data_IF_814006078561
#
_entry.id   IF_814006078561
#
_cell.length_a   1.000
_cell.length_b   1.000
_cell.length_c   1.000
_cell.angle_alpha   90.00
_cell.angle_beta   90.00
_cell.angle_gamma   90.00
#
_symmetry.space_group_name_H-M   'P 1'
#
loop_
_entity.id
_entity.type
_entity.pdbx_description
1 polymer ?
#
# COMPACT_ATOMS: atom_id res chain seq x y z
N UNK A 1 1.26 -18.34 -2.09
CA UNK A 1 0.05 -16.75 -2.29
C UNK A 1 1.14 -15.75 -2.86
N UNK A 2 0.74 -14.93 -3.75
CA UNK A 2 1.22 -13.69 -4.26
C UNK A 2 0.33 -12.50 -3.94
N UNK A 3 0.65 -11.55 -3.32
CA UNK A 3 0.15 -10.70 -2.30
C UNK A 3 0.65 -9.40 -3.04
N UNK A 4 -0.40 -8.39 -3.44
CA UNK A 4 0.05 -7.31 -4.52
C UNK A 4 0.51 -5.48 -3.11
N UNK A 5 0.75 -5.15 -4.20
CA UNK A 5 0.90 -3.69 -3.67
C UNK A 5 -0.63 -2.82 -3.37
N UNK A 6 -0.33 -1.72 -2.54
CA UNK A 6 -1.57 -0.63 -3.07
C UNK A 6 -0.66 0.17 -3.33
N UNK A 7 -1.45 1.47 -3.87
CA UNK A 7 -2.17 2.71 -3.95
C UNK A 7 -3.16 3.38 -3.44
N UNK A 8 -2.73 4.57 -2.61
CA UNK A 8 -3.95 5.16 -2.08
C UNK A 8 -4.06 6.72 -2.97
N UNK A 9 -5.01 6.42 -4.02
CA UNK A 9 -5.15 7.66 -4.77
C UNK A 9 -6.13 8.48 -4.16
N UNK A 10 -6.35 8.39 -2.80
CA UNK A 10 -7.15 9.44 -2.00
C UNK A 10 -6.61 9.30 -0.81
N UNK A 11 -6.25 10.39 -0.11
CA UNK A 11 -6.15 10.48 1.03
C UNK A 11 -6.42 11.75 1.69
N UNK A 12 -7.21 12.02 2.62
CA UNK A 12 -7.72 13.25 3.01
C UNK A 12 -7.50 12.43 4.61
N UNK A 13 -7.12 13.81 5.78
CA UNK A 13 -6.60 13.76 7.24
C UNK A 13 -8.20 14.64 7.20
N UNK A 14 -8.84 13.95 8.58
CA UNK A 14 -9.95 14.74 8.66
C UNK A 14 -10.08 15.03 10.05
N UNK A 15 -8.76 14.53 10.70
CA UNK A 15 -8.86 15.44 12.34
C UNK A 15 -8.06 14.70 12.78
N UNK A 16 -7.44 14.84 14.34
CA UNK A 16 -6.05 14.03 15.16
C UNK A 16 -7.15 13.58 16.17
N UNK A 17 -7.47 12.35 16.67
CA UNK A 17 -7.80 11.42 17.47
C UNK A 17 -7.05 11.26 18.72
N UNK A 18 -7.96 11.25 19.91
CA UNK A 18 -7.07 10.89 21.19
C UNK A 18 -6.23 9.83 21.39
N UNK A 19 -5.80 9.00 20.84
CA UNK A 19 -5.24 7.42 20.61
C UNK A 19 -3.62 8.31 19.73
N UNK A 20 -3.78 9.33 19.56
CA UNK A 20 -2.82 9.89 18.67
C UNK A 20 -2.64 9.41 17.29
N UNK A 21 -3.16 8.62 16.85
CA UNK A 21 -3.82 8.46 15.44
C UNK A 21 -4.66 9.62 14.80
N UNK A 22 -4.96 9.74 12.92
CA UNK A 22 -5.65 10.49 12.81
C UNK A 22 -6.76 9.70 11.98
N UNK A 23 -7.88 10.52 12.30
CA UNK A 23 -9.49 9.98 11.33
C UNK A 23 -9.05 10.42 10.02
N UNK A 24 -8.98 9.45 9.27
CA UNK A 24 -8.01 9.83 7.71
C UNK A 24 -9.74 9.30 6.72
N UNK A 25 -9.53 9.22 5.79
CA UNK A 25 -10.28 9.15 4.32
C UNK A 25 -9.88 8.45 3.19
N UNK A 26 -9.67 7.86 3.05
CA UNK A 26 -8.48 7.25 1.84
C UNK A 26 -9.57 6.07 0.57
N UNK A 27 -8.83 6.28 -0.61
CA UNK A 27 -9.15 5.25 -1.32
C UNK A 27 -7.91 4.17 -1.49
N UNK A 28 -8.36 3.02 -1.83
CA UNK A 28 -7.65 2.34 -1.86
C UNK A 28 -7.67 1.53 -2.81
N UNK A 29 -6.33 1.48 -3.86
CA UNK A 29 -6.43 0.37 -4.88
C UNK A 29 -5.48 -0.88 -4.83
N UNK A 30 -5.94 -1.54 -5.20
CA UNK A 30 -4.44 -2.79 -5.20
C UNK A 30 -3.82 -2.66 -6.90
N UNK A 31 -2.55 -2.94 -6.42
CA UNK A 31 -1.88 -2.79 -8.15
C UNK A 31 -1.28 -4.35 -8.29
N UNK A 32 -1.81 -4.61 -9.59
CA UNK A 32 -1.33 -6.12 -10.49
C UNK A 32 0.22 -5.34 -11.13
N UNK A 33 1.11 -6.21 -11.15
CA UNK A 33 2.22 -6.24 -11.44
C UNK A 33 3.23 -6.30 -10.88
N UNK A 34 3.18 -5.78 -9.49
CA UNK A 34 4.49 -5.79 -8.08
C UNK A 34 3.40 -6.63 -7.43
N UNK A 35 3.84 -7.70 -7.09
CA UNK A 35 3.60 -8.51 -5.27
C UNK A 35 4.91 -9.39 -5.17
N UNK A 36 4.90 -9.22 -3.90
CA UNK A 36 5.20 -10.50 -2.54
C UNK A 36 4.82 -11.77 -3.23
N UNK A 37 5.96 -12.91 -2.52
CA UNK A 37 5.19 -13.58 -2.44
C UNK A 37 5.35 -14.63 -0.97
N UNK A 38 4.40 -14.92 -0.77
CA UNK A 38 4.00 -15.94 0.73
C UNK A 38 3.51 -17.26 0.54
N UNK A 39 4.65 -18.06 0.99
CA UNK A 39 4.13 -19.72 1.24
C UNK A 39 4.27 -19.91 2.99
N UNK A 40 3.30 -20.46 3.54
CA UNK A 40 3.31 -20.63 5.02
C UNK A 40 3.06 -22.84 4.68
N UNK A 41 3.80 -23.51 5.44
CA UNK A 41 3.87 -24.92 5.38
C UNK A 41 4.02 -25.45 6.92
N UNK A 42 4.23 -26.75 7.66
CA UNK A 42 4.21 -27.09 8.45
C UNK A 42 5.61 -26.87 8.41
N UNK A 43 6.32 -26.66 9.59
CA UNK A 43 7.88 -27.20 9.55
C UNK A 43 8.35 -28.76 10.03
N UNK A 44 9.17 -28.72 9.72
CA UNK A 44 9.71 -30.11 9.89
C UNK A 44 11.53 -30.34 9.97
N UNK A 45 11.91 -30.39 11.33
CA UNK A 45 11.42 -30.79 12.29
C UNK A 45 10.23 -29.81 13.07
N UNK A 46 9.54 -29.88 13.92
CA UNK A 46 8.41 -28.73 15.05
C UNK A 46 9.29 -27.37 15.34
N UNK A 47 8.73 -26.47 14.37
CA UNK A 47 9.08 -25.13 15.32
C UNK A 47 8.63 -24.00 14.45
N UNK A 48 9.10 -23.29 14.38
CA UNK A 48 8.61 -21.79 14.10
C UNK A 48 9.60 -21.62 13.46
N UNK A 49 9.46 -21.16 12.19
CA UNK A 49 10.57 -20.62 11.11
C UNK A 49 10.12 -19.58 10.04
N UNK A 50 11.12 -18.27 9.73
CA UNK A 50 10.57 -17.46 9.17
C UNK A 50 11.77 -16.93 8.27
N UNK A 51 11.71 -17.42 6.67
CA UNK A 51 12.68 -17.52 6.18
C UNK A 51 12.83 -16.08 4.70
N UNK A 52 13.56 -15.13 4.63
CA UNK A 52 13.09 -13.80 4.03
C UNK A 52 14.29 -14.05 2.41
N UNK A 53 13.82 -13.98 1.16
CA UNK A 53 14.50 -13.42 -0.04
C UNK A 53 14.21 -13.02 -0.84
N UNK A 54 15.19 -11.82 -1.17
CA UNK A 54 14.90 -11.18 -2.55
C UNK A 54 14.86 -9.85 -1.65
N UNK A 55 14.23 -8.33 -1.11
CA UNK A 55 14.57 -7.39 -0.68
C UNK A 55 15.03 -7.81 1.08
N UNK A 56 15.76 -6.97 1.57
CA UNK A 56 16.36 -7.45 2.75
C UNK A 56 15.36 -7.07 4.04
N UNK A 57 15.27 -7.97 4.94
CA UNK A 57 13.92 -7.87 6.13
C UNK A 57 14.33 -8.61 6.90
N UNK A 58 14.25 -8.46 8.04
CA UNK A 58 14.31 -8.85 9.49
C UNK A 58 13.76 -10.87 9.37
N UNK A 59 14.18 -11.53 10.27
CA UNK A 59 13.18 -12.93 9.91
C UNK A 59 13.13 -12.94 11.35
N UNK A 60 12.46 -12.00 12.08
CA UNK A 60 12.25 -12.33 13.66
C UNK A 60 11.02 -11.73 13.63
N UNK A 61 10.97 -11.71 15.75
CA UNK A 61 9.69 -10.33 15.98
C UNK A 61 9.50 -8.99 15.24
N UNK A 62 10.08 -8.32 14.86
CA UNK A 62 10.22 -7.18 13.81
C UNK A 62 9.49 -7.44 12.34
N UNK A 63 9.71 -8.57 12.07
CA UNK A 63 8.56 -8.43 10.94
C UNK A 63 7.35 -9.16 11.10
N UNK A 64 6.59 -8.39 10.40
CA UNK A 64 5.04 -8.45 10.27
C UNK A 64 4.24 -9.36 10.03
N UNK A 65 5.44 -10.31 9.19
CA UNK A 65 4.55 -11.95 9.00
C UNK A 65 4.88 -12.99 10.09
N UNK A 66 5.88 -12.46 11.07
CA UNK A 66 6.03 -13.22 12.32
C UNK A 66 5.52 -12.92 13.08
N UNK A 67 4.83 -11.63 13.24
CA UNK A 67 3.44 -11.48 14.39
C UNK A 67 2.46 -11.58 14.04
N UNK A 68 2.03 -11.69 12.75
CA UNK A 68 0.73 -12.27 12.51
C UNK A 68 0.78 -13.90 12.54
N UNK A 69 1.64 -14.41 12.24
CA UNK A 69 1.80 -16.14 12.78
C UNK A 69 1.75 -16.09 14.03
N UNK A 70 2.43 -15.46 14.88
CA UNK A 70 1.97 -15.42 16.24
C UNK A 70 0.75 -15.02 16.76
N UNK A 71 0.27 -14.04 16.66
CA UNK A 71 -0.88 -13.90 16.96
C UNK A 71 -1.93 -14.41 16.56
N UNK A 72 -1.75 -15.20 15.24
CA UNK A 72 -2.76 -15.96 14.55
C UNK A 72 -3.20 -17.48 15.86
N UNK A 73 -1.76 -17.74 15.69
CA UNK A 73 -1.62 -18.92 16.90
C UNK A 73 -1.70 -18.74 18.19
N UNK A 74 -2.11 -17.92 18.81
CA UNK A 74 -2.76 -17.35 20.04
C UNK A 74 -4.26 -17.29 19.81
N UNK A 75 -4.56 -16.77 18.77
CA UNK A 75 -5.93 -16.76 19.01
C UNK A 75 -6.97 -17.62 18.16
N UNK A 76 -6.33 -18.57 17.74
CA UNK A 76 -6.91 -19.95 17.29
C UNK A 76 -6.09 -21.27 18.34
N UNK A 77 -5.43 -20.83 19.43
CA UNK A 77 -4.44 -21.67 20.43
C UNK A 77 -4.04 -23.10 20.08
N UNK A 78 -3.39 -22.56 18.74
CA UNK A 78 -2.67 -23.03 17.83
C UNK A 78 -1.16 -23.10 18.23
N UNK A 79 0.38 -24.38 18.51
CA UNK A 79 1.20 -24.37 18.58
C UNK A 79 1.67 -23.58 17.53
N UNK A 80 3.17 -22.82 17.25
CA UNK A 80 3.31 -22.13 16.17
C UNK A 80 4.76 -23.38 15.56
N UNK A 81 3.90 -24.05 15.11
CA UNK A 81 4.70 -25.12 14.15
C UNK A 81 4.76 -24.96 12.45
N UNK A 82 5.19 -23.91 12.34
CA UNK A 82 5.22 -23.50 10.73
C UNK A 82 6.74 -22.81 10.22
N UNK A 83 6.59 -23.02 9.11
CA UNK A 83 7.46 -22.81 8.18
C UNK A 83 7.20 -21.23 7.25
N UNK A 84 7.60 -20.01 7.77
CA UNK A 84 6.67 -19.05 6.84
C UNK A 84 7.96 -18.69 5.33
N UNK A 85 7.73 -18.41 4.47
CA UNK A 85 8.73 -18.01 3.03
C UNK A 85 8.46 -17.46 2.63
N UNK A 86 8.96 -16.04 2.56
CA UNK A 86 8.73 -14.51 1.92
C UNK A 86 9.54 -14.16 0.79
N UNK A 87 9.15 -14.36 -0.05
CA UNK A 87 9.97 -13.56 -0.92
C UNK A 87 9.85 -11.83 -1.75
N UNK A 88 10.55 -11.34 -1.30
CA UNK A 88 10.64 -9.81 -1.43
C UNK A 88 10.61 -8.72 -2.28
N UNK A 89 10.04 -8.43 -2.70
CA UNK A 89 9.99 -7.76 -4.14
C UNK A 89 9.47 -6.37 -4.22
N UNK A 90 8.24 -5.70 -3.63
CA UNK A 90 7.54 -5.14 -2.65
C UNK A 90 8.55 -3.95 -1.85
N UNK A 91 9.16 -2.92 -2.50
CA UNK A 91 9.95 -1.86 -1.97
C UNK A 91 9.53 -1.56 -0.59
N UNK A 92 10.73 -1.89 0.89
CA UNK A 92 10.11 -1.75 1.94
C UNK A 92 10.17 -0.32 2.72
N UNK A 93 9.24 0.07 3.74
CA UNK A 93 9.01 1.52 3.96
C UNK A 93 8.14 2.37 2.62
N UNK A 94 7.93 2.13 1.85
CA UNK A 94 7.53 2.44 0.76
C UNK A 94 6.24 3.34 0.55
N UNK A 95 5.45 2.99 1.13
CA UNK A 95 4.13 3.74 1.12
C UNK A 95 3.02 2.94 0.46
N UNK A 96 3.59 1.44 -0.38
CA UNK A 96 2.84 0.53 -0.97
C UNK A 96 1.71 -0.51 0.22
N UNK A 97 1.94 -0.68 1.18
CA UNK A 97 1.96 -1.68 2.21
C UNK A 97 1.96 -2.53 1.77
N UNK A 98 3.19 -3.06 1.30
CA UNK A 98 3.64 -4.74 1.15
C UNK A 98 4.26 -5.37 2.56
N UNK A 99 4.22 -4.92 3.43
CA UNK A 99 4.09 -5.38 4.70
C UNK A 99 3.06 -5.79 4.88
N UNK A 100 2.03 -5.01 5.31
CA UNK A 100 0.61 -5.59 5.62
C UNK A 100 0.54 -6.39 4.82
N UNK A 101 0.33 -5.98 3.24
CA UNK A 101 0.07 -7.47 2.32
C UNK A 101 0.88 -9.02 3.07
N UNK A 102 2.06 -8.87 2.68
CA UNK A 102 2.82 -10.01 3.42
C UNK A 102 2.24 -10.83 4.81
N UNK A 103 1.27 -10.01 5.99
CA UNK A 103 0.70 -9.95 7.04
C UNK A 103 -0.41 -10.67 6.55
N UNK A 104 -1.34 -10.17 5.68
CA UNK A 104 -2.20 -10.63 5.23
C UNK A 104 -1.83 -12.00 4.62
N UNK A 105 -1.42 -12.50 4.06
CA UNK A 105 -0.88 -13.53 2.87
C UNK A 105 -0.74 -14.46 4.26
N UNK A 106 0.10 -14.28 5.14
CA UNK A 106 0.24 -15.43 6.75
C UNK A 106 -0.93 -15.99 6.89
N UNK A 107 -1.87 -14.70 7.17
CA UNK A 107 -3.54 -14.82 7.78
C UNK A 107 -4.11 -16.22 7.03
N UNK A 108 -4.07 -15.54 5.64
CA UNK A 108 -4.94 -16.58 5.22
C UNK A 108 -4.44 -17.78 4.62
N UNK A 109 -3.20 -17.87 4.48
CA UNK A 109 -1.98 -19.29 4.00
C UNK A 109 -2.63 -20.10 5.30
N UNK A 110 -1.60 -19.71 6.39
CA UNK A 110 -2.56 -19.94 8.32
C UNK A 110 -3.87 -20.74 8.06
N UNK A 111 -5.00 -19.83 8.21
CA UNK A 111 -6.21 -20.21 7.89
C UNK A 111 -6.03 -21.29 7.13
N UNK A 112 -5.95 -21.34 6.09
CA UNK A 112 -6.12 -22.57 5.04
C UNK A 112 -5.23 -24.21 5.10
N UNK A 113 -4.19 -23.46 5.98
CA UNK A 113 -3.45 -24.90 6.16
C UNK A 113 -3.70 -25.57 7.40
N UNK A 114 -4.75 -24.94 8.76
CA UNK A 114 -4.74 -25.47 9.68
C UNK A 114 -6.70 -25.69 9.53
N UNK A 115 -7.20 -25.55 8.28
CA UNK A 115 -8.54 -25.82 7.76
C UNK A 115 -9.44 -24.98 8.81
N UNK A 116 -9.39 -23.39 9.18
CA UNK A 116 -10.11 -22.95 9.80
C UNK A 116 -11.19 -21.75 9.06
N UNK A 117 -10.97 -22.50 7.87
CA UNK A 117 -12.40 -21.43 7.01
C UNK A 117 -13.42 -21.35 7.35
N UNK A 118 -13.93 -21.89 7.96
CA UNK A 118 -15.43 -21.52 8.68
C UNK A 118 -14.96 -20.15 9.55
N UNK A 119 -14.11 -19.63 10.17
CA UNK A 119 -13.40 -18.73 10.82
C UNK A 119 -12.84 -17.99 10.44
N UNK A 120 -13.05 -17.55 9.49
CA UNK A 120 -12.45 -16.52 8.74
C UNK A 120 -12.85 -14.95 8.68
N UNK A 121 -13.79 -15.02 9.41
CA UNK A 121 -14.97 -13.91 9.66
C UNK A 121 -14.02 -12.61 10.95
N UNK A 122 -12.90 -13.90 12.04
CA UNK A 122 -11.95 -13.29 13.18
C UNK A 122 -11.32 -12.91 12.73
N UNK A 123 -10.72 -13.03 11.29
CA UNK A 123 -9.52 -12.48 10.51
C UNK A 123 -9.26 -11.31 10.78
N UNK A 124 -10.68 -10.54 10.27
CA UNK A 124 -10.57 -9.05 10.48
C UNK A 124 -10.35 -8.20 11.41
N UNK A 125 -10.18 -8.83 12.74
CA UNK A 125 -10.54 -7.81 13.93
C UNK A 125 -8.83 -8.54 14.15
N UNK A 126 -8.40 -9.24 14.01
CA UNK A 126 -6.63 -9.85 14.15
C UNK A 126 -6.19 -8.96 13.35
N UNK A 127 -6.68 -8.40 11.92
CA UNK A 127 -5.65 -7.91 11.31
C UNK A 127 -5.63 -6.44 11.40
N UNK A 128 -6.85 -5.88 11.77
CA UNK A 128 -7.14 -4.69 11.93
C UNK A 128 -5.95 -4.52 13.53
N UNK A 129 -5.86 -5.24 14.35
CA UNK A 129 -5.38 -5.14 15.91
C UNK A 129 -3.59 -5.42 15.34
N UNK A 130 -3.57 -6.29 14.39
CA UNK A 130 -2.13 -6.37 13.74
C UNK A 130 -1.38 -4.70 13.14
N UNK A 131 -2.42 -4.18 12.25
CA UNK A 131 -1.82 -3.17 11.48
C UNK A 131 -3.23 -2.48 10.86
N UNK A 132 -3.21 -1.03 10.57
CA UNK A 132 -4.46 -0.53 10.01
C UNK A 132 -4.70 -0.98 8.32
N UNK A 133 -3.91 -0.90 7.94
CA UNK A 133 -3.73 -1.45 6.52
C UNK A 133 -3.62 -2.97 6.10
N UNK A 134 -3.18 -3.86 7.10
CA UNK A 134 -3.76 -5.38 6.94
C UNK A 134 -4.95 -6.06 6.58
N UNK A 135 -6.26 -5.65 7.27
CA UNK A 135 -7.24 -5.46 6.84
C UNK A 135 -7.76 -5.70 5.00
N UNK A 136 -6.74 -4.56 4.64
CA UNK A 136 -7.36 -4.41 2.80
C UNK A 136 -7.17 -5.48 2.32
N UNK A 137 -5.91 -6.16 2.80
CA UNK A 137 -4.90 -7.46 1.89
C UNK A 137 -5.58 -8.88 2.28
N UNK A 138 -7.04 -8.46 3.28
CA UNK A 138 -7.68 -9.54 3.09
C UNK A 138 -8.69 -10.09 1.82
N UNK A 139 -8.70 -9.49 1.11
CA UNK A 139 -9.40 -8.91 -0.08
C UNK A 139 -9.33 -7.40 -0.57
N UNK A 140 -8.09 -7.94 -1.32
CA UNK A 140 -7.83 -6.84 -1.87
C UNK A 140 -8.17 -6.25 -3.05
N UNK A 141 -9.43 -5.67 -2.45
CA UNK A 141 -10.32 -4.99 -4.31
C UNK A 141 -10.22 -3.49 -3.44
N UNK A 142 -10.68 -2.44 -4.75
CA UNK A 142 -10.64 -1.31 -4.95
C UNK A 142 -11.84 -0.71 -3.67
N UNK A 143 -11.14 0.24 -2.28
CA UNK A 143 -11.85 0.42 -1.52
C UNK A 143 -12.10 1.82 -0.60
N UNK A 144 -12.97 2.33 -0.02
CA UNK A 144 -12.75 3.13 0.84
C UNK A 144 -12.24 2.73 2.25
N UNK A 145 -11.40 3.37 2.86
CA UNK A 145 -10.61 2.89 4.36
C UNK A 145 -11.43 4.34 4.79
N UNK A 146 -11.65 4.43 6.20
CA UNK A 146 -12.29 5.20 7.07
C UNK A 146 -11.33 4.93 8.31
N UNK A 147 -11.66 5.82 9.79
CA UNK A 147 -11.21 5.64 10.53
C UNK A 147 -9.48 5.91 10.38
N UNK A 148 -8.64 4.78 10.58
CA UNK A 148 -7.39 4.78 10.68
C UNK A 148 -7.06 4.05 9.14
N UNK A 149 -7.94 4.03 8.52
CA UNK A 149 -8.12 2.82 6.81
C UNK A 149 -8.80 1.81 7.33
N UNK A 150 -8.95 1.10 8.64
CA UNK A 150 -8.94 -0.07 8.36
C UNK A 150 -10.72 -0.16 8.42
N UNK A 151 -11.65 0.84 8.53
CA UNK A 151 -13.12 0.68 7.99
C UNK A 151 -13.42 0.46 6.58
N UNK A 152 -13.39 -0.51 5.73
CA UNK A 152 -13.53 -0.83 4.73
C UNK A 152 -14.84 -1.25 4.06
N UNK A 153 -14.96 0.38 3.06
CA UNK A 153 -16.11 -0.25 2.13
C UNK A 153 -15.59 -0.73 0.74
N UNK A 154 -16.62 -1.66 -0.06
CA UNK A 154 -16.20 -1.97 -1.40
C UNK A 154 -16.16 -0.66 -2.38
N UNK A 155 -15.38 -0.56 -3.35
CA UNK A 155 -15.67 0.25 -4.07
C UNK A 155 -15.13 0.06 -5.79
N UNK A 156 -16.26 0.36 -6.71
CA UNK A 156 -16.35 0.06 -7.59
C UNK A 156 -15.63 0.93 -8.52
N UNK A 157 -14.19 0.66 -9.33
CA UNK A 157 -13.60 2.13 -10.56
C UNK A 157 -14.20 1.51 -11.69
N UNK A 158 -14.56 2.61 -12.42
CA UNK A 158 -14.95 2.36 -13.79
C UNK A 158 -14.03 1.70 -14.71
N UNK A 159 -13.06 2.34 -14.85
CA UNK A 159 -11.36 2.37 -15.73
C UNK A 159 -10.87 1.90 -15.06
N UNK A 160 -9.53 1.02 -15.65
CA UNK A 160 -8.48 0.39 -15.03
C UNK A 160 -7.36 1.75 -15.27
N UNK A 161 -6.65 1.45 -14.44
CA UNK A 161 -5.63 3.10 -14.18
C UNK A 161 -3.94 2.37 -14.87
N UNK A 162 -3.74 2.67 -15.93
CA UNK A 162 -2.10 2.21 -16.04
C UNK A 162 -1.12 3.55 -15.32
N UNK A 163 -0.59 2.84 -14.39
CA UNK A 163 0.02 3.84 -13.56
C UNK A 163 1.93 3.18 -13.46
N UNK A 164 2.85 4.47 -13.41
CA UNK A 164 4.13 4.01 -13.09
C UNK A 164 4.20 4.21 -11.63
N UNK A 165 4.92 3.26 -10.71
CA UNK A 165 5.59 3.51 -9.57
C UNK A 165 7.01 3.71 -9.47
N UNK A 166 7.23 5.10 -8.85
CA UNK A 166 8.68 5.57 -8.45
C UNK A 166 9.06 5.23 -7.44
N UNK A 167 9.98 4.14 -7.18
CA UNK A 167 10.54 4.61 -5.36
C UNK A 167 12.36 4.45 -5.51
N UNK A 168 12.40 5.95 -4.79
CA UNK A 168 13.41 6.69 -4.80
C UNK A 168 14.62 5.86 -3.92
N UNK A 169 14.32 5.05 -3.34
CA UNK A 169 15.21 3.73 -2.36
C UNK A 169 15.88 4.78 -1.05
N UNK A 170 14.83 5.45 -0.64
CA UNK A 170 15.07 5.35 0.80
C UNK A 170 13.66 5.75 1.50
N UNK A 171 13.40 5.40 2.65
CA UNK A 171 12.13 5.33 3.86
C UNK A 171 11.65 6.67 4.27
N UNK A 172 10.55 6.80 4.33
CA UNK A 172 9.81 8.25 5.13
C UNK A 172 9.10 7.76 5.83
N UNK A 173 9.37 7.97 7.67
CA UNK A 173 9.02 7.66 8.73
C UNK A 173 7.50 7.90 8.35
N UNK A 174 5.97 6.88 8.59
CA UNK A 174 5.15 6.99 8.77
C UNK A 174 4.53 8.17 9.59
N UNK A 175 4.88 7.86 11.14
CA UNK A 175 4.85 9.05 11.90
C UNK A 175 4.99 10.18 11.51
N UNK A 176 5.98 10.30 11.33
CA UNK A 176 6.83 11.59 10.80
C UNK A 176 5.44 12.54 9.82
N UNK A 177 5.52 11.75 8.51
CA UNK A 177 4.59 12.65 7.43
C UNK A 177 3.10 12.91 8.46
N UNK A 178 2.23 12.06 9.57
CA UNK A 178 1.36 12.25 9.76
C UNK A 178 1.44 13.57 11.22
N UNK A 179 2.41 13.29 11.55
CA UNK A 179 3.11 14.53 12.48
C UNK A 179 3.32 16.06 11.87
N UNK A 180 3.34 15.94 10.60
CA UNK A 180 3.89 17.05 9.60
C UNK A 180 3.13 17.68 8.89
N UNK A 181 1.76 16.25 8.58
CA UNK A 181 0.80 16.41 7.64
C UNK A 181 0.47 18.31 7.26
N UNK A 182 0.38 19.00 6.53
CA UNK A 182 -0.18 20.31 6.78
C UNK A 182 -0.97 20.74 5.29
N UNK A 183 -2.07 21.20 5.24
CA UNK A 183 -2.60 21.74 3.92
C UNK A 183 -2.12 22.98 3.28
N UNK A 184 -2.03 23.55 2.46
CA UNK A 184 -1.75 24.63 1.87
C UNK A 184 -3.20 25.42 2.29
N UNK A 185 -2.95 26.55 2.29
CA UNK A 185 -3.46 27.91 2.57
C UNK A 185 -4.53 27.71 1.21
N UNK A 186 -6.02 27.68 1.40
CA UNK A 186 -6.79 27.70 -0.05
C UNK A 186 -7.00 26.31 -0.71
N UNK A 187 -5.93 25.76 -0.56
CA UNK A 187 -6.14 24.36 -1.33
C UNK A 187 -7.21 23.16 -0.37
N UNK A 188 -7.50 22.43 -0.88
CA UNK A 188 -8.83 21.53 -0.53
C UNK A 188 -9.56 20.35 -1.49
N UNK A 189 -9.31 18.89 -1.08
CA UNK A 189 -9.40 17.80 -1.70
C UNK A 189 -11.31 18.42 -2.36
N UNK A 190 -11.28 17.35 -3.47
CA UNK A 190 -12.85 17.29 -4.38
C UNK A 190 -13.18 16.68 -2.87
N UNK A 191 -14.51 17.51 -2.80
CA UNK A 191 -15.41 16.62 -2.19
C UNK A 191 -16.32 15.70 -2.32
N UNK A 192 -15.91 14.40 -1.06
CA UNK A 192 -16.11 12.94 -1.33
C UNK A 192 -17.16 12.42 -1.82
N UNK A 193 -18.28 12.92 -2.25
CA UNK A 193 -19.47 12.87 -2.95
C UNK A 193 -19.21 12.64 -4.48
N UNK A 194 -18.22 13.79 -4.86
CA UNK A 194 -18.42 14.08 -6.39
C UNK A 194 -16.73 13.13 -6.58
N UNK A 195 -15.93 12.91 -5.64
CA UNK A 195 -15.33 11.71 -5.91
C UNK A 195 -15.46 10.43 -6.34
N UNK A 196 -16.74 10.13 -5.34
CA UNK A 196 -17.20 8.41 -6.03
C UNK A 196 -18.13 8.92 -6.86
N UNK A 197 -18.46 9.69 -7.51
CA UNK A 197 -19.26 10.19 -8.79
C UNK A 197 -18.27 10.05 -9.88
N UNK A 198 -16.76 10.32 -9.79
CA UNK A 198 -16.05 10.20 -10.53
C UNK A 198 -15.45 8.63 -10.81
N UNK A 199 -14.85 7.94 -9.84
CA UNK A 199 -14.80 6.60 -9.88
C UNK A 199 -15.63 5.72 -9.95
N UNK A 200 -16.95 5.97 -10.30
CA UNK A 200 -17.74 4.96 -10.55
C UNK A 200 -18.25 5.57 -12.35
N UNK A 201 -17.67 6.32 -12.65
CA UNK A 201 -17.96 6.99 -13.76
C UNK A 201 -17.20 7.80 -14.71
N UNK A 202 -16.16 8.25 -13.95
CA UNK A 202 -15.47 9.25 -14.87
C UNK A 202 -14.26 8.61 -15.62
N UNK A 203 -13.41 9.21 -16.48
CA UNK A 203 -12.60 9.13 -17.46
C UNK A 203 -11.28 9.08 -16.60
N UNK A 204 -10.45 8.14 -16.68
CA UNK A 204 -9.38 7.45 -16.29
C UNK A 204 -8.34 9.41 -15.91
N UNK A 205 -8.44 10.53 -16.91
CA UNK A 205 -8.14 11.89 -16.65
C UNK A 205 -9.20 12.69 -15.67
N UNK A 206 -10.31 12.61 -15.33
CA UNK A 206 -11.08 12.92 -14.99
C UNK A 206 -10.63 12.19 -13.03
N UNK A 207 -10.36 10.78 -12.87
CA UNK A 207 -9.96 10.27 -11.74
C UNK A 207 -8.46 10.72 -11.16
N UNK A 208 -7.47 10.62 -12.63
CA UNK A 208 -6.49 11.64 -12.36
C UNK A 208 -6.34 13.13 -11.36
N UNK A 209 -7.33 13.63 -12.24
CA UNK A 209 -7.54 15.27 -11.34
C UNK A 209 -7.91 15.31 -10.12
N UNK A 210 -9.12 13.87 -9.89
CA UNK A 210 -9.37 14.06 -8.32
C UNK A 210 -8.35 13.22 -7.64
N UNK A 211 -7.18 12.67 -7.77
CA UNK A 211 -6.32 12.16 -7.28
C UNK A 211 -5.89 13.23 -5.82
N UNK A 212 -5.30 12.77 -4.59
CA UNK A 212 -5.43 13.68 -3.58
C UNK A 212 -4.42 12.80 -2.77
N UNK A 213 -3.43 13.49 -2.22
CA UNK A 213 -2.90 13.11 -0.54
C UNK A 213 -2.90 14.23 0.36
N UNK A 214 -3.37 14.42 1.40
CA UNK A 214 -2.73 15.59 2.24
C UNK A 214 -1.32 15.13 2.93
N UNK A 215 -0.65 14.02 2.87
CA UNK A 215 0.79 13.82 3.38
C UNK A 215 1.72 14.54 2.67
N UNK A 216 1.28 14.77 1.54
CA UNK A 216 2.01 14.82 0.36
C UNK A 216 3.21 16.17 0.18
N UNK A 217 2.47 16.99 0.57
CA UNK A 217 2.69 18.58 1.19
C UNK A 217 4.10 18.61 1.51
N UNK A 218 4.10 18.11 2.68
CA UNK A 218 5.68 18.27 3.89
C UNK A 218 6.44 17.05 3.35
N UNK A 219 5.99 15.86 2.63
CA UNK A 219 6.74 15.50 1.92
C UNK A 219 7.42 15.92 0.59
N UNK A 220 7.16 16.27 0.43
CA UNK A 220 8.36 17.18 -0.57
C UNK A 220 8.26 18.40 -0.43
N UNK A 221 8.28 19.02 0.42
CA UNK A 221 8.88 19.91 1.23
C UNK A 221 10.35 19.60 1.99
N UNK A 222 10.32 18.53 2.16
CA UNK A 222 10.97 17.96 3.00
C UNK A 222 12.36 16.94 2.11
N UNK A 223 11.39 16.48 0.99
CA UNK A 223 12.72 16.22 -0.13
C UNK A 223 12.80 16.44 -0.64
N UNK A 224 13.22 17.53 -1.33
CA UNK A 224 13.30 18.03 -2.60
C UNK A 224 13.14 17.05 -3.92
N UNK A 225 13.76 16.18 -3.82
CA UNK A 225 13.80 15.09 -4.66
C UNK A 225 12.48 14.48 -5.82
N UNK A 226 11.75 14.08 -4.57
CA UNK A 226 10.15 14.04 -4.58
C UNK A 226 9.58 14.81 -5.88
N UNK A 227 9.91 16.00 -5.57
CA UNK A 227 9.56 17.32 -6.43
C UNK A 227 10.06 17.17 -7.81
N UNK A 228 11.37 16.76 -8.20
CA UNK A 228 11.58 16.99 -9.27
C UNK A 228 11.17 15.80 -10.27
N UNK A 229 11.34 14.72 -9.23
CA UNK A 229 10.63 13.32 -9.90
C UNK A 229 9.41 13.46 -10.52
N UNK A 230 8.24 14.40 -9.42
CA UNK A 230 7.10 14.85 -10.10
C UNK A 230 7.06 15.26 -11.19
N UNK A 231 8.08 16.58 -10.88
CA UNK A 231 8.18 17.70 -12.67
C UNK A 231 8.37 16.69 -13.71
N UNK A 232 9.10 16.37 -13.44
CA UNK A 232 9.85 15.22 -14.67
C UNK A 232 8.67 14.60 -14.78
N UNK A 233 8.19 13.60 -14.81
CA UNK A 233 7.00 12.78 -14.99
C UNK A 233 5.84 13.92 -15.68
N UNK A 234 5.80 14.53 -15.25
CA UNK A 234 4.74 15.52 -15.57
C UNK A 234 4.96 15.89 -17.10
N UNK A 235 6.39 16.48 -17.08
CA UNK A 235 6.70 17.15 -18.27
C UNK A 235 6.67 16.16 -19.20
N UNK A 236 6.87 14.95 -19.41
CA UNK A 236 7.13 13.59 -20.05
C UNK A 236 5.45 13.13 -20.06
N UNK A 237 4.90 13.89 -19.55
CA UNK A 237 3.22 13.69 -19.91
C UNK A 237 2.17 12.67 -19.19
N UNK A 238 2.78 12.52 -17.70
CA UNK A 238 1.96 11.51 -16.90
C UNK A 238 0.77 12.42 -16.47
N UNK A 239 -0.23 12.22 -16.36
CA UNK A 239 -1.82 13.01 -15.95
C UNK A 239 -1.82 13.74 -14.76
N UNK A 240 -1.22 12.76 -13.88
CA UNK A 240 -1.07 13.39 -12.47
C UNK A 240 -0.03 12.64 -11.66
N UNK A 241 0.20 13.19 -11.19
CA UNK A 241 1.81 12.05 -9.89
C UNK A 241 1.31 12.65 -8.43
N UNK A 242 1.10 11.67 -7.60
CA UNK A 242 1.09 11.78 -6.10
C UNK A 242 1.80 10.89 -4.99
N UNK A 243 2.08 11.08 -3.84
CA UNK A 243 3.07 10.31 -3.02
C UNK A 243 1.90 9.12 -2.25
N UNK A 244 1.92 7.93 -2.73
CA UNK A 244 1.25 6.91 -2.39
C UNK A 244 1.23 6.86 -0.41
N UNK A 245 0.65 6.60 0.26
CA UNK A 245 0.10 6.88 1.62
C UNK A 245 0.98 8.26 1.85
N UNK A 246 2.38 7.67 2.93
CA UNK A 246 3.49 8.41 3.27
C UNK A 246 4.56 8.28 2.36
N UNK A 247 4.44 7.84 1.56
CA UNK A 247 5.71 7.83 0.71
C UNK A 247 6.70 6.77 1.13
N UNK A 248 7.64 7.22 0.60
CA UNK A 248 8.43 8.01 -0.48
C UNK A 248 8.04 7.56 -2.27
N UNK A 249 7.47 6.52 -2.14
CA UNK A 249 6.80 6.18 -3.79
C UNK A 249 6.13 7.22 -4.16
N UNK A 250 6.40 7.76 -5.33
CA UNK A 250 5.06 8.37 -6.26
C UNK A 250 4.88 7.45 -7.46
N UNK A 251 3.50 7.38 -7.27
CA UNK A 251 2.14 7.04 -8.12
C UNK A 251 2.32 8.11 -9.37
N UNK A 252 2.57 7.74 -10.50
CA UNK A 252 1.93 8.18 -11.55
C UNK A 252 0.59 7.77 -12.66
N UNK A 253 -0.74 8.76 -12.74
CA UNK A 253 -1.34 8.09 -13.75
C UNK A 253 -1.04 8.08 -15.15
N UNK A 254 -1.19 7.34 -15.95
CA UNK A 254 -0.37 7.48 -17.29
C UNK A 254 -1.88 7.65 -18.07
N UNK A 255 -1.96 8.13 -19.07
CA UNK A 255 -2.23 8.19 -20.60
C UNK A 255 -2.67 6.89 -21.26
N UNK A 256 -3.74 6.30 -21.44
CA UNK A 256 -3.96 4.89 -21.70
C UNK A 256 -2.91 4.61 -22.92
N UNK A 257 -1.79 3.56 -22.73
CA UNK A 257 -1.08 2.98 -23.56
C UNK A 257 0.06 3.81 -23.65
N UNK A 258 0.25 4.60 -23.03
CA UNK A 258 1.81 5.76 -22.46
C UNK A 258 2.66 5.12 -21.72
N UNK A 259 2.18 4.15 -20.72
CA UNK A 259 3.47 4.20 -19.58
C UNK A 259 4.21 3.34 -20.15
N UNK A 260 4.65 2.84 -21.22
CA UNK A 260 6.17 1.93 -21.42
C UNK A 260 6.86 3.17 -21.77
N UNK A 261 6.61 4.32 -22.36
CA UNK A 261 7.06 5.23 -23.42
C UNK A 261 7.45 6.52 -21.78
N UNK A 262 6.90 6.09 -20.99
CA UNK A 262 6.98 7.52 -19.55
C UNK A 262 8.15 6.43 -19.01
N UNK A 263 7.94 5.22 -18.97
CA UNK A 263 8.85 4.18 -18.12
C UNK A 263 10.38 4.70 -18.67
N UNK A 264 10.14 4.43 -19.80
CA UNK A 264 11.92 4.49 -20.63
C UNK A 264 12.60 5.92 -20.27
N UNK A 265 11.57 7.11 -20.55
CA UNK A 265 12.24 8.56 -20.43
C UNK A 265 12.56 8.92 -18.87
N UNK A 266 11.68 8.66 -18.12
CA UNK A 266 11.84 8.63 -16.48
C UNK A 266 13.08 7.52 -16.21
N UNK A 267 13.14 6.19 -16.89
CA UNK A 267 14.80 5.10 -16.31
C UNK A 267 15.86 5.96 -17.03
N UNK A 268 15.59 6.64 -18.28
CA UNK A 268 16.60 7.19 -18.54
C UNK A 268 17.25 8.36 -18.15
N UNK A 269 16.58 9.18 -17.40
CA UNK A 269 17.07 10.26 -16.24
C UNK A 269 16.92 9.80 -14.87
N UNK A 270 16.51 8.62 -14.00
CA UNK A 270 16.65 8.60 -12.72
C UNK A 270 16.45 6.91 -12.38
N UNK A 271 16.92 6.18 -13.58
CA UNK A 271 17.14 4.90 -13.71
C UNK A 271 17.95 4.24 -12.78
N UNK A 272 19.34 5.01 -12.29
CA UNK A 272 20.60 4.74 -11.18
C UNK A 272 20.48 4.72 -9.60
N UNK A 273 19.12 5.49 -9.54
CA UNK A 273 18.55 5.62 -7.94
C UNK A 273 17.11 5.39 -7.45
N UNK A 274 16.57 4.99 -8.85
CA UNK A 274 14.84 5.35 -8.50
C UNK A 274 14.26 3.91 -9.06
N UNK A 275 13.83 2.55 -8.13
CA UNK A 275 13.14 1.76 -8.71
C UNK A 275 12.10 1.91 -9.36
N UNK A 276 11.53 1.85 -11.23
CA UNK A 276 10.31 2.09 -11.50
C UNK A 276 9.50 0.96 -11.57
N UNK A 277 8.45 1.03 -11.76
CA UNK A 277 7.38 -0.29 -11.80
C UNK A 277 6.32 0.17 -12.62
N UNK A 278 6.21 -0.57 -13.91
CA UNK A 278 4.84 -0.56 -14.72
C UNK A 278 3.71 -1.08 -13.98
N UNK A 279 2.53 -0.98 -13.47
CA UNK A 279 1.65 -1.65 -12.85
C UNK A 279 0.06 -1.14 -13.56
N UNK A 280 -0.62 -1.92 -12.63
CA UNK A 280 -2.21 -1.18 -13.11
C UNK A 280 -3.06 -1.48 -11.94
N UNK A 281 -4.45 -0.48 -11.77
CA UNK A 281 -4.41 -0.71 -10.58
C UNK A 281 -6.27 -0.31 -10.88
#
# INVERSE_FOLDING_TARGET
METPAKINLFLEILGKRPDGYHDIRTVFLPVSGLSDTVVVEHATPPGFELHCSGLPLPANEDNLCWRAAMAFCQHFHISPQHRILLEKRIPVAAGLGGGSSDAAAVLLELLALEKLQERECELWELAAALGADIPFFLDPRPAIGEGKGERLSPLSVHEPLELLLINPGFPVPVRWSYQHAERPQGMQPLEFSKLMDILQKGSCKEIAEAAWNDLEFAVFRKFPILQMLRSSLIDHGALCVHVSGSGPTLFAVCNPGSSAALQKNIAGEFGEFASIFQVNA
#
